data_IF_564034240999
#
_entry.id   IF_564034240999
#
_cell.length_a   1.000
_cell.length_b   1.000
_cell.length_c   1.000
_cell.angle_alpha   90.00
_cell.angle_beta   90.00
_cell.angle_gamma   90.00
#
_symmetry.space_group_name_H-M   'P 1'
#
loop_
_entity.id
_entity.type
_entity.pdbx_description
1 polymer ?
#
# COMPACT_ATOMS: atom_id res chain seq x y z
N UNK A 1 6.31 0.19 15.63
CA UNK A 1 5.18 0.54 15.43
C UNK A 1 5.20 1.94 16.34
N UNK A 2 4.04 2.68 15.80
CA UNK A 2 3.78 4.43 16.06
C UNK A 2 2.30 4.47 16.30
N UNK A 3 1.74 5.28 17.08
CA UNK A 3 0.66 5.31 17.30
C UNK A 3 0.25 6.60 17.75
N UNK A 4 -1.19 6.65 17.04
CA UNK A 4 -1.69 8.38 17.24
C UNK A 4 -3.28 8.03 17.60
N UNK A 5 -3.57 8.69 19.01
CA UNK A 5 -4.87 9.19 19.25
C UNK A 5 -6.18 9.46 18.05
N UNK A 6 -7.19 9.20 18.61
CA UNK A 6 -7.88 10.01 17.00
C UNK A 6 -8.94 10.10 17.83
N UNK A 7 -9.97 11.49 17.18
CA UNK A 7 -10.83 11.43 17.88
C UNK A 7 -11.74 10.70 17.65
N UNK A 8 -13.13 9.90 18.91
CA UNK A 8 -13.87 9.44 19.02
C UNK A 8 -14.76 9.64 20.30
N UNK A 9 -15.91 10.13 20.22
CA UNK A 9 -16.50 10.40 21.49
C UNK A 9 -17.13 9.17 22.42
N UNK A 10 -17.62 8.09 21.61
CA UNK A 10 -18.11 6.82 22.26
C UNK A 10 -17.39 5.89 22.46
N UNK A 11 -16.12 5.99 21.31
CA UNK A 11 -15.11 5.05 22.25
C UNK A 11 -13.78 5.61 21.68
N UNK A 12 -12.42 5.21 22.63
CA UNK A 12 -11.15 5.78 21.99
C UNK A 12 -10.37 5.08 20.86
N UNK A 13 -10.39 5.95 19.64
CA UNK A 13 -10.38 5.81 18.48
C UNK A 13 -8.80 5.89 18.24
N UNK A 14 -7.81 5.30 17.56
CA UNK A 14 -6.50 5.02 17.50
C UNK A 14 -5.92 4.72 16.02
N UNK A 15 -5.23 5.17 15.55
CA UNK A 15 -4.39 4.99 14.18
C UNK A 15 -2.98 4.62 14.84
N UNK A 16 -2.63 2.84 14.10
CA UNK A 16 -1.64 2.67 14.18
C UNK A 16 -0.58 2.45 13.24
N UNK A 17 0.50 2.73 12.80
CA UNK A 17 1.74 2.69 11.86
C UNK A 17 2.76 1.90 11.91
N UNK A 18 3.29 0.85 11.49
CA UNK A 18 3.79 0.13 11.58
C UNK A 18 4.97 0.40 10.49
N UNK A 19 6.05 0.40 10.14
CA UNK A 19 7.06 0.19 9.37
C UNK A 19 7.47 -1.20 8.85
N UNK A 20 7.59 -1.66 7.83
CA UNK A 20 8.28 -2.68 7.60
C UNK A 20 9.64 -2.03 6.37
N UNK A 21 10.21 -3.18 5.91
CA UNK A 21 11.55 -3.06 5.07
C UNK A 21 11.38 -2.50 3.66
N UNK A 22 10.23 -2.78 3.31
CA UNK A 22 9.74 -1.84 1.93
C UNK A 22 8.49 -0.77 1.79
N UNK A 23 7.77 -0.69 3.04
CA UNK A 23 6.23 0.09 2.77
C UNK A 23 6.07 0.17 4.66
N UNK A 24 5.07 1.20 4.59
CA UNK A 24 4.24 1.95 5.56
C UNK A 24 3.03 1.11 5.81
N UNK A 25 2.75 0.46 6.88
CA UNK A 25 1.03 0.27 6.91
C UNK A 25 0.37 1.10 8.33
N UNK A 26 -0.09 1.76 7.91
CA UNK A 26 -1.22 1.90 8.59
C UNK A 26 -2.52 1.61 9.08
N UNK A 27 -3.10 0.92 10.14
CA UNK A 27 -4.69 0.55 10.60
C UNK A 27 -5.38 0.91 11.48
N UNK A 28 -6.69 1.42 11.28
CA UNK A 28 -7.76 2.10 12.41
C UNK A 28 -8.88 1.58 12.11
N UNK A 29 -9.63 1.85 13.00
CA UNK A 29 -10.73 1.72 13.04
C UNK A 29 -11.84 3.20 13.37
N UNK A 30 -12.28 3.88 12.82
CA UNK A 30 -12.97 5.56 13.22
C UNK A 30 -13.91 5.36 13.47
N UNK A 31 -14.24 7.02 13.85
CA UNK A 31 -15.51 7.09 14.79
C UNK A 31 -16.86 6.67 13.88
N UNK A 32 -17.61 6.37 14.46
CA UNK A 32 -19.16 6.53 14.10
C UNK A 32 -19.37 8.39 13.22
N UNK A 33 -18.79 8.53 14.22
CA UNK A 33 -19.08 10.43 14.12
C UNK A 33 -18.35 11.09 13.09
N UNK A 34 -19.58 11.95 12.04
CA UNK A 34 -18.76 12.55 11.00
C UNK A 34 -17.84 13.43 11.51
N UNK A 35 -18.04 14.53 12.42
CA UNK A 35 -17.06 15.21 12.56
C UNK A 35 -15.83 14.86 13.18
N UNK A 36 -15.61 13.92 14.04
CA UNK A 36 -14.22 12.64 14.44
C UNK A 36 -13.75 12.75 13.67
N UNK A 37 -14.38 11.72 12.15
CA UNK A 37 -13.52 11.19 11.39
C UNK A 37 -13.13 12.52 10.44
N UNK A 38 -13.78 13.52 10.14
CA UNK A 38 -13.38 14.83 9.31
C UNK A 38 -11.83 15.37 9.70
N UNK A 39 -11.95 15.34 11.34
CA UNK A 39 -11.12 16.07 12.04
C UNK A 39 -9.82 14.79 12.41
N UNK A 40 -10.30 13.46 12.26
CA UNK A 40 -8.67 12.24 12.00
C UNK A 40 -7.65 12.44 10.67
N UNK A 41 -8.84 13.22 9.40
CA UNK A 41 -8.01 13.04 8.45
C UNK A 41 -6.62 14.18 8.24
N UNK A 42 -6.72 15.06 9.45
CA UNK A 42 -5.09 15.30 9.43
C UNK A 42 -4.33 15.08 10.41
N UNK A 43 -4.64 14.28 11.42
CA UNK A 43 -3.95 12.97 12.07
C UNK A 43 -3.28 12.11 11.07
N UNK A 44 -4.32 11.66 10.03
CA UNK A 44 -3.93 10.46 9.53
C UNK A 44 -2.72 11.31 8.48
N UNK A 45 -2.69 11.83 7.97
CA UNK A 45 -1.94 12.79 7.22
C UNK A 45 -1.16 13.27 7.82
N UNK A 46 -0.50 13.59 8.83
CA UNK A 46 0.43 13.95 9.57
C UNK A 46 1.01 12.47 10.04
N UNK A 47 0.73 11.69 9.95
CA UNK A 47 1.47 10.38 10.74
C UNK A 47 2.33 9.90 9.02
N UNK A 48 1.80 10.51 7.67
CA UNK A 48 2.56 9.89 6.96
C UNK A 48 4.13 10.08 7.13
N UNK A 49 4.78 9.27 6.60
CA UNK A 49 6.33 9.38 6.80
C UNK A 49 7.00 9.81 5.40
N UNK A 50 7.86 10.93 5.30
CA UNK A 50 7.91 11.44 4.42
C UNK A 50 9.50 10.47 3.86
N UNK A 51 9.40 9.60 3.36
CA UNK A 51 10.25 8.34 2.70
C UNK A 51 9.88 7.55 1.31
N UNK A 52 10.85 7.21 0.72
CA UNK A 52 10.83 6.59 -0.50
C UNK A 52 9.92 4.92 -0.28
N UNK A 53 9.71 4.61 0.81
CA UNK A 53 8.64 3.57 0.90
C UNK A 53 7.17 4.00 0.77
N UNK A 54 6.08 3.36 0.21
CA UNK A 54 4.76 3.44 0.00
C UNK A 54 4.30 3.66 1.26
N UNK A 55 3.11 4.43 1.89
CA UNK A 55 2.25 4.27 2.38
C UNK A 55 0.90 3.74 2.47
N UNK A 56 0.64 3.26 3.14
CA UNK A 56 -0.83 2.34 2.92
C UNK A 56 -1.85 2.18 4.33
N UNK A 57 -2.99 2.58 4.03
CA UNK A 57 -3.80 3.02 5.03
C UNK A 57 -4.96 1.90 5.03
N UNK A 58 -5.42 1.11 5.87
CA UNK A 58 -6.54 -0.01 5.89
C UNK A 58 -7.21 0.23 7.13
N UNK A 59 -8.54 -0.16 7.05
CA UNK A 59 -9.50 -0.40 8.54
C UNK A 59 -11.11 -0.02 7.92
N UNK A 60 -11.56 -0.26 9.32
CA UNK A 60 -12.68 0.59 8.98
C UNK A 60 -12.92 2.02 9.04
N UNK A 61 -13.62 2.50 7.99
CA UNK A 61 -13.39 3.93 8.09
C UNK A 61 -14.92 4.66 8.61
N UNK A 62 -16.09 3.93 8.62
CA UNK A 62 -17.10 3.88 8.98
C UNK A 62 -17.99 5.31 8.20
N UNK A 63 -17.15 5.02 6.86
CA UNK A 63 -18.32 5.92 5.91
C UNK A 63 -18.25 5.47 4.82
N UNK A 64 -19.56 5.80 4.04
CA UNK A 64 -19.92 5.31 2.80
C UNK A 64 -19.00 6.49 1.79
N UNK A 65 -18.40 5.76 0.01
CA UNK A 65 -17.87 6.48 -0.79
C UNK A 65 -18.20 7.87 -0.99
N UNK A 66 -19.48 8.08 -0.83
CA UNK A 66 -19.81 9.28 -1.64
C UNK A 66 -20.15 10.28 -0.37
N UNK A 67 -19.46 10.02 1.18
CA UNK A 67 -19.41 11.00 2.19
C UNK A 67 -18.23 11.82 1.76
N UNK A 68 -18.74 13.08 2.85
CA UNK A 68 -17.48 14.11 2.53
C UNK A 68 -16.23 13.62 3.09
N UNK A 69 -16.45 12.62 4.23
CA UNK A 69 -15.07 11.95 4.60
C UNK A 69 -13.90 11.82 3.79
N UNK A 70 -14.73 10.44 2.87
CA UNK A 70 -14.20 9.89 1.86
C UNK A 70 -13.74 10.40 0.65
N UNK A 71 -14.23 11.70 0.33
CA UNK A 71 -14.19 12.86 -0.82
C UNK A 71 -12.94 13.22 -0.06
N UNK A 72 -12.39 13.50 0.68
CA UNK A 72 -11.80 14.43 1.27
C UNK A 72 -10.58 13.57 1.37
N UNK A 73 -10.39 12.56 1.66
CA UNK A 73 -9.86 11.46 1.58
C UNK A 73 -8.73 10.98 0.43
N UNK A 74 -9.35 10.64 -0.25
CA UNK A 74 -9.20 10.44 -1.95
C UNK A 74 -8.64 11.41 -2.57
N UNK A 75 -8.34 12.91 -2.06
CA UNK A 75 -7.47 14.22 -2.16
C UNK A 75 -5.96 13.64 -2.33
N UNK A 76 -5.79 13.02 -1.22
CA UNK A 76 -4.36 12.63 -1.00
C UNK A 76 -4.35 11.31 -0.97
N UNK A 77 -5.16 10.10 -1.01
CA UNK A 77 -5.22 8.60 -0.95
C UNK A 77 -5.64 8.24 -1.85
N UNK A 78 -4.98 6.93 -3.00
CA UNK A 78 -5.89 6.43 -4.11
C UNK A 78 -6.40 5.05 -2.90
N UNK A 79 -8.02 4.89 -3.07
CA UNK A 79 -8.28 3.88 -2.40
C UNK A 79 -7.94 2.39 -3.52
N UNK A 80 -7.38 1.69 -3.24
CA UNK A 80 -7.30 0.75 -4.17
C UNK A 80 -8.20 -0.33 -3.88
N UNK A 81 -9.08 -0.60 -3.00
CA UNK A 81 -10.50 -1.77 -3.26
C UNK A 81 -11.40 -1.55 -3.98
N UNK A 82 -12.70 -1.99 -4.05
CA UNK A 82 -13.61 -1.66 -5.36
C UNK A 82 -14.47 -1.21 -3.97
N UNK A 83 -14.89 0.54 -4.09
CA UNK A 83 -16.00 1.02 -3.82
C UNK A 83 -17.33 0.58 -3.95
N UNK A 84 -17.50 -0.14 -5.04
CA UNK A 84 -18.65 -0.30 -5.47
C UNK A 84 -19.12 -1.99 -4.46
N UNK A 85 -18.23 -2.32 -4.04
CA UNK A 85 -18.72 -3.85 -3.57
C UNK A 85 -18.71 -3.39 -1.55
N UNK A 86 -20.02 -3.52 -1.19
CA UNK A 86 -20.03 -3.48 -0.15
C UNK A 86 -18.89 -4.65 1.06
N UNK A 87 -19.08 -4.25 2.20
CA UNK A 87 -18.63 -5.36 3.36
C UNK A 87 -19.08 -5.48 4.68
N UNK A 88 -20.20 -4.52 4.73
CA UNK A 88 -20.99 -4.77 5.98
C UNK A 88 -22.28 -4.71 5.59
N UNK A 89 -23.55 -5.70 6.75
CA UNK A 89 -23.18 -6.02 7.13
C UNK A 89 -22.72 -7.69 6.26
N UNK A 90 -21.88 -8.66 7.23
CA UNK A 90 -21.32 -9.64 6.28
C UNK A 90 -22.30 -10.64 5.80
N UNK A 91 -23.30 -10.85 6.17
CA UNK A 91 -24.17 -11.85 5.86
C UNK A 91 -24.65 -11.38 4.55
N UNK A 92 -25.47 -9.79 4.47
CA UNK A 92 -26.02 -9.47 3.18
C UNK A 92 -25.49 -8.42 3.20
N UNK A 93 -24.32 -7.34 2.69
CA UNK A 93 -23.37 -6.81 2.59
C UNK A 93 -24.27 -5.18 2.04
N UNK A 94 -24.03 -4.54 2.60
CA UNK A 94 -24.96 -3.42 1.79
C UNK A 94 -24.30 -1.72 1.90
N UNK A 95 -23.31 -1.98 2.96
CA UNK A 95 -22.30 -0.57 3.09
C UNK A 95 -21.21 -1.01 2.91
N UNK A 96 -20.13 0.09 1.87
CA UNK A 96 -18.74 0.06 2.08
C UNK A 96 -18.08 0.89 2.54
N UNK A 97 -17.65 0.29 3.88
CA UNK A 97 -17.07 0.81 4.98
C UNK A 97 -15.94 0.45 5.58
N UNK A 98 -15.38 -0.62 4.81
CA UNK A 98 -14.06 -1.04 5.00
C UNK A 98 -12.66 -0.43 3.37
N UNK A 99 -11.72 -0.16 3.72
CA UNK A 99 -10.94 0.41 2.87
C UNK A 99 -9.39 0.04 2.90
N UNK A 100 -8.76 -0.08 1.66
CA UNK A 100 -7.51 0.05 1.80
C UNK A 100 -6.64 0.94 0.33
N UNK A 101 -6.23 1.75 1.14
CA UNK A 101 -5.91 3.07 0.26
C UNK A 101 -4.31 3.16 0.41
N UNK A 102 -3.68 3.86 -0.61
CA UNK A 102 -2.30 4.42 -0.61
C UNK A 102 -2.44 5.78 -0.80
N UNK A 103 -1.05 6.26 -0.44
CA UNK A 103 -0.57 7.77 -0.29
C UNK A 103 -0.05 8.19 -1.83
N UNK A 104 -0.75 9.17 -1.72
CA UNK A 104 -0.19 9.47 -3.28
C UNK A 104 0.56 10.51 -3.78
N UNK A 105 1.01 10.65 -2.59
CA UNK A 105 2.11 12.19 -3.00
C UNK A 105 3.70 11.55 -2.65
N UNK A 106 3.47 10.36 -2.53
CA UNK A 106 4.53 9.32 -2.03
C UNK A 106 5.43 8.17 -3.25
N UNK A 107 6.19 7.58 -2.77
CA UNK A 107 6.74 6.43 -3.62
C UNK A 107 5.35 5.83 -4.08
N UNK A 108 5.50 6.06 -5.10
CA UNK A 108 3.84 4.82 -5.78
C UNK A 108 5.05 3.39 -6.65
N UNK A 109 5.78 2.80 -6.34
CA UNK A 109 6.35 2.13 -6.32
C UNK A 109 6.19 0.55 -6.29
N UNK A 110 4.57 0.89 -6.59
CA UNK A 110 3.33 -0.54 -6.78
C UNK A 110 3.11 -0.74 -7.32
N UNK A 111 2.04 -2.19 -8.11
CA UNK A 111 0.97 -1.98 -8.88
C UNK A 111 0.16 -2.88 -8.01
N UNK A 112 -1.36 -2.31 -8.27
CA UNK A 112 -2.73 -2.89 -7.76
C UNK A 112 -2.43 -4.17 -8.73
N UNK A 113 -2.29 -5.21 -8.37
CA UNK A 113 -3.06 -6.76 -9.20
C UNK A 113 -4.00 -7.06 -9.18
N UNK A 114 -4.53 -7.04 -7.84
CA UNK A 114 -6.08 -7.50 -7.50
C UNK A 114 -7.06 -6.51 -6.30
N UNK A 115 -8.00 -6.52 -6.07
CA UNK A 115 -8.43 -6.51 -5.43
C UNK A 115 -9.87 -6.99 -4.54
N UNK A 116 -10.44 -7.57 -3.80
CA UNK A 116 -11.17 -9.03 -4.07
C UNK A 116 -12.47 -8.12 -2.49
N UNK A 117 -13.20 -7.86 -2.53
CA UNK A 117 -14.35 -8.80 -0.78
C UNK A 117 -14.56 -10.22 -1.13
N UNK A 118 -13.87 -10.94 0.14
CA UNK A 118 -14.00 -12.20 0.21
C UNK A 118 -15.19 -12.63 0.86
N UNK A 119 -15.90 -13.79 0.22
CA UNK A 119 -17.19 -13.94 0.56
C UNK A 119 -17.12 -14.57 2.43
N UNK A 120 -16.40 -14.27 2.93
CA UNK A 120 -16.97 -14.68 4.67
C UNK A 120 -17.95 -14.23 5.29
N UNK A 121 -19.32 -14.73 5.40
CA UNK A 121 -20.05 -14.46 6.01
C UNK A 121 -20.34 -14.63 7.62
N UNK A 122 -19.40 -15.53 8.12
CA UNK A 122 -19.53 -16.06 9.71
C UNK A 122 -18.25 -15.58 10.50
N UNK A 123 -17.15 -15.17 10.01
CA UNK A 123 -16.12 -15.16 10.43
C UNK A 123 -15.91 -13.55 11.51
N UNK A 124 -16.70 -12.67 10.89
CA UNK A 124 -17.20 -11.16 11.49
C UNK A 124 -18.11 -10.97 11.33
N UNK A 125 -18.43 -9.58 11.51
CA UNK A 125 -19.95 -9.15 11.29
C UNK A 125 -19.58 -7.78 9.95
N UNK A 126 -18.17 -7.93 9.64
CA UNK A 126 -17.52 -7.44 8.31
C UNK A 126 -16.90 -8.41 7.60
N UNK A 127 -17.55 -8.37 5.68
CA UNK A 127 -17.09 -9.30 4.89
C UNK A 127 -14.91 -8.62 4.78
N UNK A 128 -14.27 -9.21 4.82
CA UNK A 128 -12.65 -9.37 4.69
C UNK A 128 -12.35 -9.03 3.51
N UNK A 129 -11.30 -7.61 3.32
CA UNK A 129 -10.45 -6.89 1.99
C UNK A 129 -9.18 -7.42 2.17
N UNK A 130 -9.50 -8.15 0.59
CA UNK A 130 -7.82 -8.23 0.25
C UNK A 130 -7.47 -7.58 -1.09
N UNK A 131 -5.86 -7.02 -0.87
CA UNK A 131 -5.31 -6.47 -1.60
C UNK A 131 -3.70 -7.31 -2.39
N UNK A 132 -3.88 -7.42 -3.65
CA UNK A 132 -2.61 -8.07 -4.13
C UNK A 132 -1.88 -6.70 -4.71
N UNK A 133 -0.70 -6.60 -4.04
CA UNK A 133 0.55 -5.91 -4.80
C UNK A 133 1.59 -5.99 -4.70
N UNK A 134 2.28 -5.89 -6.71
CA UNK A 134 3.61 -6.10 -6.53
C UNK A 134 4.19 -5.17 -5.88
N UNK A 135 5.40 -4.80 -5.44
CA UNK A 135 6.29 -3.92 -4.89
C UNK A 135 7.25 -3.55 -6.32
N UNK A 136 7.69 -2.23 -6.49
CA UNK A 136 8.55 -2.16 -7.55
C UNK A 136 10.05 -2.58 -6.80
N UNK A 137 11.06 -3.15 -7.25
CA UNK A 137 12.29 -3.76 -7.02
C UNK A 137 12.88 -1.96 -7.24
N UNK A 138 13.71 -2.03 -5.60
CA UNK A 138 14.83 -0.72 -6.26
C UNK A 138 16.00 -1.42 -6.99
N UNK A 139 16.01 -1.06 -8.10
CA UNK A 139 17.56 -1.61 -9.16
C UNK A 139 18.39 -1.35 -7.82
N UNK A 140 18.73 -0.74 -7.47
CA UNK A 140 20.52 -0.64 -6.49
C UNK A 140 19.76 -1.97 -5.33
N UNK A 141 18.94 -2.42 -4.78
CA UNK A 141 18.13 -3.62 -4.12
C UNK A 141 18.30 -4.98 -4.32
N UNK A 142 18.06 -4.67 -5.85
CA UNK A 142 18.32 -5.98 -6.56
C UNK A 142 19.62 -6.44 -7.06
N UNK A 143 20.50 -6.11 -7.10
CA UNK A 143 21.85 -6.33 -7.02
C UNK A 143 22.77 -6.58 -5.76
N UNK A 144 22.62 -7.84 -4.87
CA UNK A 144 23.95 -8.10 -4.16
C UNK A 144 25.64 -7.85 -4.27
N UNK A 145 25.95 -8.67 -6.01
CA UNK A 145 26.95 -7.69 -6.52
C UNK A 145 26.27 -6.99 -7.88
N UNK A 146 27.15 -5.78 -7.54
CA UNK A 146 26.52 -5.34 -8.86
C UNK A 146 27.70 -6.16 -10.32
N UNK A 147 27.01 -5.41 -11.52
CA UNK A 147 27.39 -6.11 -12.64
C UNK A 147 29.01 -6.27 -12.74
N UNK A 148 29.97 -6.96 -13.02
CA UNK A 148 31.44 -6.67 -12.95
C UNK A 148 31.78 -7.91 -14.29
N UNK A 149 32.90 -7.01 -15.10
CA UNK A 149 33.59 -8.05 -16.21
C UNK A 149 34.58 -9.09 -15.17
N UNK A 150 34.83 -10.13 -15.95
CA UNK A 150 35.58 -11.60 -15.55
C UNK A 150 36.31 -11.67 -16.48
N UNK A 151 37.46 -12.37 -16.44
CA UNK A 151 38.15 -13.19 -17.48
C UNK A 151 38.18 -12.68 -18.98
N UNK A 152 38.55 -11.06 -19.11
CA UNK A 152 39.12 -10.70 -20.43
C UNK A 152 39.85 -11.74 -21.38
N UNK A 153 39.03 -11.67 -22.47
CA UNK A 153 40.48 -12.58 -23.56
C UNK A 153 40.11 -11.74 -24.97
N UNK A 154 40.43 -11.93 -25.83
CA UNK A 154 40.57 -11.20 -27.51
C UNK A 154 39.13 -11.20 -28.13
N UNK A 155 38.54 -12.17 -27.96
CA UNK A 155 36.88 -12.27 -28.80
C UNK A 155 35.79 -12.58 -27.34
N UNK A 156 36.34 -11.89 -26.35
CA UNK A 156 35.16 -12.31 -24.97
C UNK A 156 35.40 -11.80 -23.71
N UNK A 157 34.12 -12.18 -22.75
CA UNK A 157 34.21 -12.01 -21.41
C UNK A 157 33.23 -12.54 -20.90
N UNK A 158 33.66 -12.54 -19.50
CA UNK A 158 32.24 -12.90 -18.88
C UNK A 158 31.70 -11.68 -17.90
N UNK A 159 30.88 -11.65 -17.73
CA UNK A 159 30.12 -10.93 -17.12
C UNK A 159 29.07 -11.84 -15.62
N UNK A 160 29.35 -11.02 -14.52
CA UNK A 160 29.28 -11.74 -13.56
C UNK A 160 28.15 -10.77 -12.47
N UNK A 161 27.07 -11.30 -12.06
CA UNK A 161 26.28 -9.88 -10.87
C UNK A 161 26.17 -11.40 -9.98
N UNK A 162 25.44 -10.81 -9.04
CA UNK A 162 24.23 -11.95 -8.15
C UNK A 162 23.19 -10.84 -7.53
N UNK A 163 21.97 -11.23 -7.65
CA UNK A 163 20.92 -11.11 -7.35
C UNK A 163 20.41 -11.44 -5.39
N UNK A 164 19.82 -10.25 -5.48
CA UNK A 164 19.41 -10.62 -3.60
C UNK A 164 18.17 -11.49 -3.94
N UNK A 165 17.28 -11.91 -5.01
CA UNK A 165 16.31 -12.44 -5.02
C UNK A 165 16.46 -13.31 -6.43
N UNK A 166 15.77 -14.65 -6.71
CA UNK A 166 15.21 -14.98 -8.03
C UNK A 166 15.05 -13.79 -8.86
N UNK A 167 15.53 -13.93 -9.91
CA UNK A 167 15.31 -13.05 -10.84
C UNK A 167 16.02 -13.87 -12.69
N UNK A 168 14.60 -12.51 -13.27
CA UNK A 168 15.26 -13.45 -15.32
C UNK A 168 16.33 -12.21 -15.38
N UNK A 169 17.43 -12.72 -16.05
CA UNK A 169 18.35 -11.55 -16.44
C UNK A 169 18.93 -11.91 -17.68
N UNK A 170 19.13 -10.47 -18.47
CA UNK A 170 20.19 -10.76 -19.66
C UNK A 170 20.71 -9.47 -20.24
N UNK A 171 21.65 -9.62 -20.87
CA UNK A 171 22.87 -8.55 -21.16
C UNK A 171 22.61 -8.47 -22.54
N UNK A 172 22.50 -6.70 -22.69
CA UNK A 172 22.44 -6.15 -24.32
C UNK A 172 23.80 -5.76 -24.75
N UNK A 173 24.55 -5.96 -25.58
CA UNK A 173 25.47 -5.85 -26.23
C UNK A 173 25.53 -5.41 -27.64
N UNK A 174 26.48 -4.52 -28.20
CA UNK A 174 26.51 -3.79 -29.37
C UNK A 174 27.56 -3.08 -29.33
N UNK A 175 27.80 -2.85 -31.27
CA UNK A 175 29.40 -1.72 -31.13
C UNK A 175 28.80 0.14 -31.17
N UNK A 176 27.17 0.06 -31.07
CA UNK A 176 26.75 1.67 -30.94
C UNK A 176 26.46 1.95 -29.50
N UNK A 177 26.14 3.16 -29.24
CA UNK A 177 25.12 3.29 -28.46
C UNK A 177 23.42 3.23 -28.32
N UNK A 178 23.56 2.03 -26.94
CA UNK A 178 21.77 1.82 -27.01
C UNK A 178 21.19 3.23 -27.12
N UNK A 179 20.55 3.81 -27.12
CA UNK A 179 19.72 4.44 -27.03
C UNK A 179 18.21 4.14 -26.32
#
# INVERSE_FOLDING_TARGET
IRTYPLPGREEARMLLVAEFDNYFFACTHLSLTEEDRLASLDIIKSSVVKSNKPYFLAGDLNDQPDSKFIQALQQDFQVLTHIKKPTFPAPEPTETIDYIAAWKHGSNDFANLSAQVLEEPVASDHRPLSVQLRMALNPSELFRTKPYLQNPVNNGMTIVWETTIPAYSWVEYGIDTLN
#
